data_IF_961409942913
#
_entry.id   IF_961409942913
#
_cell.length_a   1.000
_cell.length_b   1.000
_cell.length_c   1.000
_cell.angle_alpha   90.00
_cell.angle_beta   90.00
_cell.angle_gamma   90.00
#
_symmetry.space_group_name_H-M   'P 1'
#
loop_
_entity.id
_entity.type
_entity.pdbx_description
1 polymer ?
#
# COMPACT_ATOMS: atom_id res chain seq x y z
N UNK A 1 -67.55 -22.08 -40.49
CA UNK A 1 -66.64 -21.93 -39.52
C UNK A 1 -65.78 -21.01 -39.63
N UNK A 2 -65.72 -20.47 -37.78
CA UNK A 2 -64.75 -19.66 -37.70
C UNK A 2 -63.07 -20.52 -37.19
N UNK A 3 -62.06 -20.12 -38.13
CA UNK A 3 -61.06 -20.02 -38.10
C UNK A 3 -60.49 -19.42 -37.09
N UNK A 4 -60.58 -19.76 -35.60
CA UNK A 4 -59.85 -19.04 -34.97
C UNK A 4 -57.87 -18.88 -34.94
N UNK A 5 -57.87 -18.18 -35.49
CA UNK A 5 -56.32 -17.54 -35.10
C UNK A 5 -55.58 -17.52 -34.11
N UNK A 6 -55.12 -18.75 -33.46
CA UNK A 6 -54.56 -18.48 -32.11
C UNK A 6 -53.25 -17.23 -32.44
N UNK A 7 -53.76 -16.31 -32.82
CA UNK A 7 -52.83 -14.82 -32.88
C UNK A 7 -52.63 -14.70 -31.15
N UNK A 8 -51.54 -15.26 -30.44
CA UNK A 8 -50.68 -14.75 -29.54
C UNK A 8 -50.75 -13.16 -29.07
N UNK A 9 -50.94 -12.68 -27.76
CA UNK A 9 -51.25 -11.10 -28.08
C UNK A 9 -49.55 -10.74 -28.10
N UNK A 10 -48.88 -9.35 -29.10
CA UNK A 10 -47.64 -9.76 -28.84
C UNK A 10 -46.87 -9.40 -27.31
N UNK A 11 -45.59 -10.00 -27.37
CA UNK A 11 -44.49 -10.10 -26.23
C UNK A 11 -44.48 -8.77 -25.54
N UNK A 12 -44.50 -8.65 -24.35
CA UNK A 12 -44.64 -7.18 -24.04
C UNK A 12 -42.86 -6.60 -24.35
N UNK A 13 -42.75 -5.24 -24.28
CA UNK A 13 -41.93 -4.46 -24.63
C UNK A 13 -40.60 -5.01 -23.29
N UNK A 14 -39.29 -4.64 -24.18
CA UNK A 14 -38.21 -4.76 -23.22
C UNK A 14 -38.24 -3.72 -22.57
N UNK A 15 -37.84 -3.84 -20.92
CA UNK A 15 -38.01 -2.50 -20.26
C UNK A 15 -36.72 -1.38 -20.77
N UNK A 16 -36.92 -0.46 -20.45
CA UNK A 16 -35.69 0.68 -20.81
C UNK A 16 -34.61 0.69 -19.31
N UNK A 17 -33.67 1.33 -20.12
CA UNK A 17 -32.81 1.21 -19.22
C UNK A 17 -32.77 2.12 -17.79
N UNK A 18 -33.95 3.07 -17.53
CA UNK A 18 -34.29 4.09 -16.84
C UNK A 18 -35.09 3.01 -15.77
N UNK A 19 -36.35 2.05 -16.38
CA UNK A 19 -36.94 1.09 -15.54
C UNK A 19 -36.06 0.47 -14.63
N UNK A 20 -34.97 -0.14 -15.19
CA UNK A 20 -34.29 -1.24 -14.45
C UNK A 20 -33.38 -0.53 -13.37
N UNK A 21 -33.14 0.59 -13.31
CA UNK A 21 -32.62 1.45 -12.38
C UNK A 21 -33.26 1.92 -11.43
N UNK A 22 -34.84 2.13 -11.58
CA UNK A 22 -35.39 2.40 -10.75
C UNK A 22 -35.79 1.19 -10.15
N UNK A 23 -36.05 -0.05 -10.76
CA UNK A 23 -36.29 -1.12 -9.75
C UNK A 23 -34.83 -1.33 -8.58
N UNK A 24 -33.79 -1.41 -9.14
CA UNK A 24 -32.30 -1.60 -8.34
C UNK A 24 -32.51 -0.09 -7.12
N UNK A 25 -33.28 0.79 -7.17
CA UNK A 25 -33.48 1.58 -6.53
C UNK A 25 -34.36 1.58 -5.34
N UNK A 26 -35.30 0.81 -5.87
CA UNK A 26 -36.53 0.22 -4.70
C UNK A 26 -36.34 -1.20 -4.32
N UNK A 27 -34.80 -1.81 -4.98
CA UNK A 27 -34.88 -3.26 -4.73
C UNK A 27 -34.64 -2.99 -3.05
N UNK A 28 -34.70 -4.15 -1.84
CA UNK A 28 -34.41 -4.15 -0.90
C UNK A 28 -32.82 -4.82 -0.79
N UNK A 29 -32.66 -4.80 0.19
CA UNK A 29 -31.00 -5.63 1.19
C UNK A 29 -31.49 -7.43 1.06
N UNK A 30 -32.18 -7.74 0.93
CA UNK A 30 -32.58 -8.97 1.06
C UNK A 30 -33.15 -9.51 -0.72
N UNK A 31 -33.21 -9.01 -1.64
CA UNK A 31 -33.01 -9.03 -3.17
C UNK A 31 -32.23 -9.84 -3.74
N UNK A 32 -32.58 -10.92 -4.28
CA UNK A 32 -31.39 -11.32 -4.51
C UNK A 32 -30.34 -11.06 -5.73
N UNK A 33 -30.65 -10.07 -6.26
CA UNK A 33 -29.97 -9.36 -7.38
C UNK A 33 -28.80 -9.12 -6.26
N UNK A 34 -28.84 -8.89 -5.26
CA UNK A 34 -28.02 -8.22 -3.85
C UNK A 34 -27.23 -9.38 -3.21
N UNK A 35 -27.72 -11.07 -3.35
CA UNK A 35 -27.21 -12.21 -2.48
C UNK A 35 -26.06 -12.94 -3.58
N UNK A 36 -26.24 -12.43 -4.91
CA UNK A 36 -24.60 -13.22 -5.59
C UNK A 36 -23.58 -12.71 -5.44
N UNK A 37 -23.35 -11.60 -4.27
CA UNK A 37 -22.32 -11.18 -3.65
C UNK A 37 -21.41 -11.06 -2.78
N UNK A 38 -22.12 -12.40 -2.06
CA UNK A 38 -21.38 -12.71 -0.83
C UNK A 38 -20.13 -13.68 -0.93
N UNK A 39 -20.25 -14.50 -2.12
CA UNK A 39 -18.71 -15.49 -2.48
C UNK A 39 -17.80 -14.92 -2.45
N UNK A 40 -17.72 -13.92 -2.33
CA UNK A 40 -15.98 -13.13 -2.64
C UNK A 40 -15.23 -12.84 -0.90
N UNK A 41 -15.83 -13.96 -0.24
CA UNK A 41 -14.76 -13.95 0.76
C UNK A 41 -13.57 -14.65 1.07
N UNK A 42 -13.32 -15.38 -0.45
CA UNK A 42 -12.03 -15.99 -0.36
C UNK A 42 -11.32 -15.11 -0.54
N UNK A 43 -11.25 -14.33 -1.60
CA UNK A 43 -10.29 -13.14 -2.79
C UNK A 43 -9.93 -12.14 -1.85
N UNK A 44 -10.97 -11.69 -1.33
CA UNK A 44 -10.33 -10.31 -0.26
C UNK A 44 -9.64 -10.41 0.88
N UNK A 45 -9.34 -12.06 1.84
CA UNK A 45 -8.40 -12.14 2.26
C UNK A 45 -6.84 -11.97 2.28
N UNK A 46 -6.97 -12.51 0.72
CA UNK A 46 -5.41 -12.62 0.27
C UNK A 46 -5.39 -11.39 -0.29
N UNK A 47 -5.82 -10.36 -0.93
CA UNK A 47 -5.94 -9.10 -1.19
C UNK A 47 -4.92 -8.46 -0.10
N UNK A 48 -5.82 -8.55 1.18
CA UNK A 48 -5.73 -7.88 2.76
C UNK A 48 -4.24 -8.66 3.26
N UNK A 49 -3.97 -9.71 2.60
CA UNK A 49 -2.68 -10.00 3.18
C UNK A 49 -0.97 -9.22 2.33
N UNK A 50 -1.55 -9.53 0.82
CA UNK A 50 -0.18 -9.17 0.21
C UNK A 50 -0.24 -7.47 0.41
N UNK A 51 -1.00 -6.55 0.62
CA UNK A 51 -1.44 -5.21 0.95
C UNK A 51 -0.80 -4.81 2.34
N UNK A 52 -0.99 -5.61 3.19
CA UNK A 52 -0.06 -5.87 4.80
C UNK A 52 1.42 -5.93 4.56
N UNK A 53 1.76 -7.15 3.52
CA UNK A 53 3.03 -7.76 3.31
C UNK A 53 3.79 -6.22 2.15
N UNK A 54 3.16 -5.98 1.70
CA UNK A 54 3.79 -4.69 0.76
C UNK A 54 3.61 -3.73 1.89
N UNK A 55 3.00 -2.84 2.75
CA UNK A 55 3.45 -2.11 3.62
C UNK A 55 4.23 -2.10 4.57
N UNK A 56 4.41 -3.53 5.35
CA UNK A 56 5.37 -4.08 5.91
C UNK A 56 7.09 -3.80 5.27
N UNK A 57 6.98 -4.10 3.98
CA UNK A 57 8.35 -4.54 2.99
C UNK A 57 8.44 -2.80 3.22
N UNK A 58 7.83 -1.71 2.34
CA UNK A 58 7.63 -0.54 2.79
C UNK A 58 8.09 -0.06 4.17
N UNK A 59 7.80 0.10 5.09
CA UNK A 59 7.92 0.48 6.15
C UNK A 59 9.49 -0.03 7.14
N UNK A 60 9.87 -1.50 6.75
CA UNK A 60 11.19 -2.04 6.91
C UNK A 60 12.19 -1.51 5.71
N UNK A 61 11.77 -1.07 4.49
CA UNK A 61 12.82 -0.63 3.11
C UNK A 61 12.91 1.17 4.08
N UNK A 62 12.43 2.00 4.83
CA UNK A 62 11.74 2.80 5.21
C UNK A 62 13.27 3.29 6.12
N UNK A 63 13.19 2.24 7.11
CA UNK A 63 13.73 2.17 8.08
C UNK A 63 15.25 1.74 8.16
N UNK A 64 15.60 0.63 7.05
CA UNK A 64 16.81 0.26 6.52
C UNK A 64 17.47 1.81 5.89
N UNK A 65 16.87 2.05 5.22
CA UNK A 65 17.60 4.10 4.25
C UNK A 65 17.84 4.56 5.94
N UNK A 66 17.10 4.90 6.39
CA UNK A 66 17.46 5.80 7.86
C UNK A 66 18.47 5.43 8.43
N UNK A 67 18.78 3.70 8.68
CA UNK A 67 19.57 3.27 9.37
C UNK A 67 21.18 3.48 8.33
N UNK A 68 20.65 3.77 7.10
CA UNK A 68 21.69 3.71 6.76
C UNK A 68 22.59 5.37 6.53
N UNK A 69 21.77 6.26 6.42
CA UNK A 69 21.87 7.62 6.48
C UNK A 69 22.34 7.78 7.92
N UNK A 70 21.69 7.41 9.00
CA UNK A 70 22.68 7.24 10.52
C UNK A 70 23.80 6.71 10.44
N UNK A 71 24.29 5.51 10.00
CA UNK A 71 25.23 4.93 9.77
C UNK A 71 26.81 5.92 8.99
N UNK A 72 26.00 6.14 8.15
CA UNK A 72 27.01 7.14 7.32
C UNK A 72 27.05 8.38 8.31
N UNK A 73 26.59 9.61 8.61
CA UNK A 73 26.83 10.26 9.22
C UNK A 73 27.57 9.66 10.91
N UNK A 74 27.57 8.54 11.60
CA UNK A 74 28.23 8.24 12.47
C UNK A 74 29.52 8.03 11.84
N UNK A 75 30.04 7.50 10.88
CA UNK A 75 31.10 7.03 10.12
C UNK A 75 31.89 8.53 9.92
N UNK A 76 31.46 9.81 9.26
CA UNK A 76 32.10 10.65 8.95
C UNK A 76 32.31 11.13 10.24
N UNK A 77 31.88 11.63 11.58
CA UNK A 77 31.50 12.31 12.55
C UNK A 77 32.86 11.36 13.57
N UNK A 78 33.00 9.72 13.07
CA UNK A 78 33.74 9.08 13.50
C UNK A 78 35.76 9.51 12.50
N UNK A 79 35.69 9.56 11.89
CA UNK A 79 37.15 10.13 10.88
C UNK A 79 37.45 11.90 11.44
N UNK A 80 36.29 12.57 11.55
CA UNK A 80 36.72 13.71 11.46
C UNK A 80 37.17 13.55 13.25
N UNK A 81 36.66 12.60 14.27
CA UNK A 81 37.02 12.86 15.40
C UNK A 81 38.38 11.87 16.02
N UNK A 82 38.91 11.06 14.94
CA UNK A 82 40.10 10.27 14.57
C UNK A 82 41.02 11.22 14.17
N UNK A 83 41.08 12.44 12.86
CA UNK A 83 41.57 13.16 12.71
C UNK A 83 42.19 14.40 13.76
N UNK A 84 41.07 15.03 14.51
CA UNK A 84 41.27 15.71 15.76
C UNK A 84 42.18 15.27 16.74
N UNK A 85 41.89 13.65 16.94
CA UNK A 85 42.66 13.26 17.56
C UNK A 85 44.23 12.97 17.37
N UNK A 86 44.39 12.73 16.21
CA UNK A 86 45.85 12.54 15.55
C UNK A 86 46.51 13.85 15.50
N UNK A 87 45.78 14.99 15.40
CA UNK A 87 46.56 16.18 15.46
C UNK A 87 46.44 16.58 17.11
N UNK A 88 45.72 16.50 17.91
CA UNK A 88 46.42 16.23 19.39
C UNK A 88 47.29 15.40 19.76
N UNK A 89 47.55 14.41 19.21
CA UNK A 89 48.68 13.51 19.78
C UNK A 89 50.14 14.33 18.87
N UNK A 90 49.44 14.75 17.51
CA UNK A 90 51.21 15.33 17.30
C UNK A 90 51.26 16.53 18.65
N UNK A 91 50.79 17.15 18.26
CA UNK A 91 50.84 18.49 19.56
C UNK A 91 51.58 18.14 20.10
N UNK A 92 51.14 17.68 21.20
CA UNK A 92 51.83 17.04 22.50
C UNK A 92 53.12 15.94 22.25
N UNK A 93 53.31 15.54 20.70
CA UNK A 93 54.73 14.97 20.37
C UNK A 93 56.00 16.34 20.61
N UNK A 94 55.21 16.94 19.90
CA UNK A 94 55.58 18.42 19.15
C UNK A 94 56.51 19.34 20.70
N UNK A 95 55.59 19.91 21.83
CA UNK A 95 55.65 20.18 22.88
C UNK A 95 56.51 19.08 23.83
N UNK A 96 56.02 17.97 24.04
CA UNK A 96 57.31 17.10 24.52
C UNK A 96 58.89 16.94 23.84
N UNK A 97 58.96 17.19 23.09
CA UNK A 97 60.21 17.47 22.01
C UNK A 97 61.00 18.77 22.46
N UNK A 98 60.17 19.89 22.38
CA UNK A 98 60.53 21.27 22.53
C UNK A 98 60.97 21.23 24.38
N UNK A 99 60.51 20.68 24.68
CA UNK A 99 60.60 21.13 26.24
C UNK A 99 61.88 20.23 26.98
N UNK A 100 62.35 19.24 26.25
CA UNK A 100 63.68 18.69 26.10
C UNK A 100 64.84 19.44 25.87
N UNK A 101 64.62 20.05 24.70
CA UNK A 101 65.81 21.12 24.24
C UNK A 101 65.98 21.81 24.89
#
# INVERSE_FOLDING_TARGET
MFRKKNELPPPPKQPTNEQILEDLAKAGSKDPIFLEGDNDSEDQSDLNEHFINVKMFLESNKNLLNLISNLEDKKENLLVCNSELQNVAEDIRQQALNALK
#
